data_IF_524444940261
#
_entry.id   IF_524444940261
#
_cell.length_a   1.000
_cell.length_b   1.000
_cell.length_c   1.000
_cell.angle_alpha   90.00
_cell.angle_beta   90.00
_cell.angle_gamma   90.00
#
_symmetry.space_group_name_H-M   'P 1'
#
loop_
_entity.id
_entity.type
_entity.pdbx_description
1 polymer ?
#
# COMPACT_ATOMS: atom_id res chain seq x y z
N UNK A 1 14.66 3.87 -9.17
CA UNK A 1 15.81 3.96 -8.56
C UNK A 1 16.79 4.29 -9.62
N UNK A 2 16.97 3.30 -10.57
CA UNK A 2 18.27 3.03 -11.52
C UNK A 2 17.63 4.17 -12.44
N UNK A 3 16.63 4.65 -13.25
CA UNK A 3 16.45 5.38 -13.73
C UNK A 3 16.85 7.24 -13.19
N UNK A 4 16.35 7.68 -11.77
CA UNK A 4 16.51 8.58 -11.22
C UNK A 4 18.62 8.87 -11.44
N UNK A 5 18.94 7.54 -10.87
CA UNK A 5 20.45 7.43 -10.41
C UNK A 5 21.13 7.78 -11.99
N UNK A 6 20.47 7.22 -13.00
CA UNK A 6 21.36 7.64 -13.99
C UNK A 6 20.74 9.40 -14.82
N UNK A 7 19.88 9.66 -14.00
CA UNK A 7 19.41 11.31 -14.28
C UNK A 7 20.52 12.26 -13.28
N UNK A 8 21.14 11.57 -12.59
CA UNK A 8 22.25 12.19 -11.58
C UNK A 8 21.67 12.46 -10.36
N UNK A 9 21.03 11.68 -10.14
CA UNK A 9 20.44 12.03 -8.05
C UNK A 9 21.17 10.45 -8.06
N UNK A 10 21.56 11.19 -7.04
CA UNK A 10 21.89 9.74 -5.59
C UNK A 10 21.16 9.17 -5.39
N UNK A 11 20.97 7.86 -5.66
CA UNK A 11 20.07 7.04 -4.95
C UNK A 11 20.45 5.90 -4.23
N UNK A 12 19.85 5.81 -3.00
CA UNK A 12 19.68 5.15 -1.74
C UNK A 12 18.82 3.57 -1.70
N UNK A 13 18.91 2.94 -2.07
CA UNK A 13 18.04 1.60 -2.31
C UNK A 13 18.39 0.66 -0.86
N UNK A 14 17.27 0.75 -0.24
CA UNK A 14 17.09 0.17 1.63
C UNK A 14 16.22 -1.00 1.38
N UNK A 15 16.47 -2.06 2.08
CA UNK A 15 15.68 -3.44 2.03
C UNK A 15 15.53 -2.81 3.70
N UNK A 16 14.16 -3.46 4.10
CA UNK A 16 13.81 -3.84 5.15
C UNK A 16 14.44 -5.14 5.56
N UNK A 17 14.43 -5.18 7.31
CA UNK A 17 14.83 -6.45 8.00
C UNK A 17 14.02 -7.69 6.80
N UNK A 18 12.68 -7.64 6.35
CA UNK A 18 11.80 -8.71 5.84
C UNK A 18 12.20 -8.55 4.41
N UNK A 19 13.82 -8.51 4.06
CA UNK A 19 13.32 -8.96 2.43
C UNK A 19 13.22 -10.35 2.55
N UNK A 20 12.45 -10.10 1.04
CA UNK A 20 11.80 -11.27 0.82
C UNK A 20 10.67 -12.40 1.44
N UNK A 21 10.50 -11.92 2.68
CA UNK A 21 9.14 -12.60 3.40
C UNK A 21 8.11 -11.53 4.12
N UNK A 22 7.66 -11.22 3.09
CA UNK A 22 6.18 -10.28 3.92
C UNK A 22 5.41 -10.44 4.46
N UNK A 23 5.07 -11.72 5.07
CA UNK A 23 3.79 -12.72 5.56
C UNK A 23 4.48 -12.56 7.40
N UNK A 24 5.64 -11.86 7.28
CA UNK A 24 5.44 -11.71 8.99
C UNK A 24 5.82 -10.43 8.78
N UNK A 25 6.10 -9.31 7.84
CA UNK A 25 6.40 -7.81 7.71
C UNK A 25 5.15 -7.20 9.10
N UNK A 26 6.10 -6.46 10.18
CA UNK A 26 5.44 -5.54 10.91
C UNK A 26 5.79 -3.65 10.25
N UNK A 27 4.93 -2.98 10.25
CA UNK A 27 5.02 -1.91 9.44
C UNK A 27 5.61 -1.09 10.33
N UNK A 28 5.64 -1.04 11.64
CA UNK A 28 6.27 -0.41 12.79
C UNK A 28 7.80 -0.47 13.44
N UNK A 29 7.64 -1.89 12.73
CA UNK A 29 9.43 -2.55 12.90
C UNK A 29 10.40 -1.28 11.49
N UNK A 30 9.76 -1.36 10.08
CA UNK A 30 9.83 -0.97 9.15
C UNK A 30 10.71 0.34 9.17
N UNK A 31 9.32 0.75 10.40
CA UNK A 31 10.01 2.59 10.15
C UNK A 31 11.37 2.75 11.04
N UNK A 32 11.62 1.89 11.92
CA UNK A 32 13.19 1.43 12.40
C UNK A 32 13.93 1.43 11.39
N UNK A 33 13.76 0.72 10.45
CA UNK A 33 14.77 0.40 9.56
C UNK A 33 15.01 1.46 8.36
N UNK A 34 14.02 1.94 8.23
CA UNK A 34 13.94 3.26 7.71
C UNK A 34 15.02 4.51 8.34
N UNK A 35 14.64 4.68 9.39
CA UNK A 35 15.39 5.04 10.39
C UNK A 35 16.88 5.21 10.33
N UNK A 36 17.38 3.82 10.40
CA UNK A 36 18.38 3.41 10.80
C UNK A 36 19.22 3.85 8.72
N UNK A 37 18.59 3.93 7.79
CA UNK A 37 18.99 4.12 6.45
C UNK A 37 18.95 5.90 6.14
N UNK A 38 18.25 6.38 6.79
CA UNK A 38 18.45 7.74 6.53
C UNK A 38 19.92 8.15 7.58
N UNK A 39 19.78 8.10 8.74
CA UNK A 39 20.88 7.89 9.87
C UNK A 39 22.43 7.63 9.06
N UNK A 40 22.43 6.93 8.37
CA UNK A 40 23.33 5.93 7.62
C UNK A 40 23.67 6.82 6.60
N UNK A 41 22.97 7.43 5.51
CA UNK A 41 23.06 8.48 4.37
C UNK A 41 23.15 10.01 5.15
N UNK A 42 22.55 10.46 5.81
CA UNK A 42 23.10 11.39 6.47
C UNK A 42 24.71 11.70 7.32
N UNK A 43 24.77 10.58 8.01
CA UNK A 43 25.83 10.47 8.74
C UNK A 43 26.97 10.20 8.29
N UNK A 44 26.91 9.00 7.47
CA UNK A 44 28.60 8.69 6.14
C UNK A 44 28.37 8.67 5.31
N UNK A 45 27.22 9.06 4.70
CA UNK A 45 27.46 9.23 2.99
C UNK A 45 27.41 11.14 2.87
N UNK A 46 27.37 11.61 3.79
CA UNK A 46 27.47 13.14 4.31
C UNK A 46 26.07 13.81 3.29
N UNK A 47 24.73 13.75 3.38
CA UNK A 47 24.11 13.95 2.63
C UNK A 47 23.19 15.21 3.27
N UNK A 48 22.97 16.45 3.64
CA UNK A 48 22.31 16.68 4.44
C UNK A 48 20.83 16.83 4.54
N UNK A 49 20.35 16.63 2.71
CA UNK A 49 19.13 16.33 2.65
C UNK A 49 18.65 15.15 1.80
N UNK A 50 17.50 14.56 2.73
CA UNK A 50 17.19 13.38 2.45
C UNK A 50 15.91 13.26 1.73
N UNK A 51 15.19 12.57 0.56
CA UNK A 51 14.19 12.73 0.09
C UNK A 51 13.53 10.87 0.17
N UNK A 52 12.40 10.80 1.23
CA UNK A 52 12.07 9.24 0.68
C UNK A 52 11.16 9.22 -0.55
N UNK A 53 11.24 8.83 -1.35
CA UNK A 53 10.79 8.13 -2.57
C UNK A 53 10.00 6.32 -2.12
N UNK A 54 9.06 6.28 -1.96
CA UNK A 54 8.07 5.07 -1.97
C UNK A 54 7.47 5.20 -3.30
N UNK A 55 7.52 3.48 -3.65
CA UNK A 55 7.09 2.85 -4.45
C UNK A 55 6.00 2.17 -4.48
N UNK A 56 4.31 2.24 -4.92
CA UNK A 56 3.39 0.99 -4.62
C UNK A 56 3.44 1.45 -2.97
N UNK A 57 3.27 0.29 -2.20
CA UNK A 57 3.23 0.01 -0.70
C UNK A 57 4.76 1.08 0.21
N UNK A 58 5.36 1.50 -0.69
CA UNK A 58 6.10 2.54 -0.32
C UNK A 58 5.98 3.41 -0.02
N UNK A 59 4.95 3.84 -1.14
CA UNK A 59 4.24 5.74 -0.55
C UNK A 59 3.31 5.73 1.33
N UNK A 60 2.70 4.84 0.96
CA UNK A 60 1.79 4.90 2.26
C UNK A 60 3.09 4.60 3.32
N UNK A 61 4.12 3.56 3.19
CA UNK A 61 5.22 3.61 3.82
C UNK A 61 6.07 4.88 4.29
N UNK A 62 6.19 5.56 3.35
CA UNK A 62 7.48 6.86 3.72
C UNK A 62 6.33 8.06 4.26
N UNK A 63 4.87 7.86 4.13
CA UNK A 63 4.03 8.79 4.76
C UNK A 63 3.86 8.18 6.39
N UNK A 64 3.70 7.30 6.57
CA UNK A 64 3.50 6.41 7.78
C UNK A 64 5.05 6.79 8.71
N UNK A 65 5.57 6.45 7.80
CA UNK A 65 7.09 7.23 8.53
C UNK A 65 7.48 8.73 9.13
N UNK A 66 7.16 9.07 7.74
CA UNK A 66 7.36 10.89 8.24
C UNK A 66 5.66 11.21 9.15
N UNK A 67 5.07 10.73 9.56
CA UNK A 67 4.38 11.59 10.35
C UNK A 67 4.28 10.91 11.65
N UNK A 68 5.19 9.84 11.70
CA UNK A 68 6.17 9.53 13.26
C UNK A 68 7.29 9.82 13.55
N UNK A 69 8.08 10.52 12.42
CA UNK A 69 9.40 11.30 12.58
C UNK A 69 8.93 12.60 13.00
N UNK A 70 7.65 12.98 12.19
CA UNK A 70 6.89 14.75 12.56
C UNK A 70 6.47 14.74 14.16
N UNK A 71 5.33 13.81 14.29
CA UNK A 71 5.20 13.93 15.24
C UNK A 71 4.53 12.33 16.03
N UNK A 72 5.55 11.78 16.72
CA UNK A 72 5.60 10.48 16.96
C UNK A 72 4.18 10.09 18.51
N UNK A 73 3.30 9.38 17.72
CA UNK A 73 2.30 8.62 18.53
C UNK A 73 2.42 7.20 19.06
N UNK A 74 3.07 6.87 18.62
CA UNK A 74 2.62 5.32 18.29
C UNK A 74 3.90 4.37 19.91
N UNK A 75 2.81 3.95 21.12
CA UNK A 75 3.74 3.43 21.99
C UNK A 75 3.62 1.94 21.87
N UNK A 76 3.63 1.03 20.68
CA UNK A 76 3.50 -0.08 20.36
C UNK A 76 2.57 -0.40 18.94
N UNK A 77 3.00 -1.80 18.41
CA UNK A 77 2.28 -2.24 17.25
C UNK A 77 0.83 -2.08 17.77
N UNK A 78 -0.06 -3.12 16.56
CA UNK A 78 -1.55 -3.38 16.65
C UNK A 78 -1.73 -4.21 17.62
N UNK A 79 -0.52 -5.12 17.94
CA UNK A 79 -0.74 -6.17 18.08
C UNK A 79 -0.36 -6.29 19.74
N UNK A 80 -0.07 -4.75 20.61
CA UNK A 80 0.29 -4.62 21.58
C UNK A 80 2.22 -4.54 21.92
N UNK A 81 2.55 -5.18 21.36
CA UNK A 81 4.33 -5.39 21.03
C UNK A 81 5.08 -4.52 20.77
N UNK A 82 6.26 -4.50 21.04
CA UNK A 82 7.25 -3.26 20.75
C UNK A 82 7.63 -3.14 18.90
N UNK A 83 7.80 -2.19 18.66
CA UNK A 83 8.11 -0.99 19.48
C UNK A 83 7.31 -0.10 19.72
N UNK A 84 8.05 1.03 20.45
CA UNK A 84 7.70 2.35 21.09
C UNK A 84 8.35 3.25 20.13
N UNK A 85 7.80 3.77 18.90
CA UNK A 85 8.17 4.95 17.86
C UNK A 85 8.15 6.18 18.72
N UNK A 86 7.21 6.39 19.64
CA UNK A 86 7.20 7.34 20.52
C UNK A 86 8.76 8.13 21.13
N UNK A 87 9.67 6.96 21.85
CA UNK A 87 10.76 7.31 21.93
C UNK A 87 11.39 6.71 21.22
N UNK A 88 11.65 6.52 19.59
CA UNK A 88 12.67 6.18 18.90
C UNK A 88 13.26 7.75 17.90
N UNK A 89 14.32 7.48 18.11
CA UNK A 89 15.37 8.58 17.52
C UNK A 89 14.77 8.46 15.89
N UNK A 90 13.76 9.27 15.42
CA UNK A 90 13.27 8.93 13.71
C UNK A 90 13.90 10.47 13.35
N UNK A 91 14.99 10.45 12.42
CA UNK A 91 15.36 11.54 11.83
C UNK A 91 14.06 12.09 10.84
N UNK A 92 14.12 13.06 10.40
CA UNK A 92 13.01 13.40 9.16
C UNK A 92 13.43 13.52 8.18
N UNK A 93 12.27 13.11 6.86
CA UNK A 93 12.86 13.39 5.89
C UNK A 93 12.69 14.90 4.72
N UNK A 94 13.24 15.33 4.34
CA UNK A 94 13.31 16.72 3.72
C UNK A 94 12.28 17.03 2.87
N UNK A 95 11.85 15.71 2.06
CA UNK A 95 10.97 15.77 1.33
C UNK A 95 10.68 14.44 0.71
N UNK A 96 8.94 14.23 0.06
CA UNK A 96 8.62 12.81 -0.22
C UNK A 96 8.07 12.42 -1.39
N UNK A 97 8.41 11.81 -2.18
CA UNK A 97 8.15 11.27 -3.69
C UNK A 97 7.00 10.08 -3.41
N UNK A 98 5.52 9.95 -3.89
CA UNK A 98 4.81 8.76 -3.78
C UNK A 98 4.51 8.70 -4.94
N UNK A 99 5.32 7.56 -5.53
CA UNK A 99 5.06 7.45 -6.77
C UNK A 99 4.63 5.73 -7.23
N UNK A 100 3.41 5.63 -8.09
CA UNK A 100 2.76 4.78 -8.30
C UNK A 100 1.91 4.49 -6.82
N UNK A 101 1.54 5.06 -6.11
CA UNK A 101 1.34 4.68 -4.52
C UNK A 101 0.05 4.18 -4.11
N UNK A 102 -0.40 3.74 -3.62
CA UNK A 102 -1.98 3.14 -2.93
C UNK A 102 -1.60 3.73 -1.75
N UNK A 103 -3.10 4.32 -0.76
CA UNK A 103 -3.22 4.56 0.71
C UNK A 103 -2.75 3.57 1.50
N UNK A 104 -2.91 2.17 1.55
CA UNK A 104 -2.07 1.60 2.67
C UNK A 104 -2.39 0.59 2.30
N UNK A 105 -1.78 -1.03 2.49
CA UNK A 105 -2.16 -2.05 2.35
C UNK A 105 -3.07 -2.34 2.54
N UNK A 106 -3.77 -2.07 3.99
CA UNK A 106 -5.00 -2.23 4.44
C UNK A 106 -6.01 -2.28 3.43
N UNK A 107 -6.25 -1.11 3.23
CA UNK A 107 -6.95 -0.33 2.09
C UNK A 107 -7.32 -1.44 1.05
N UNK A 108 -6.15 -1.10 0.39
CA UNK A 108 -5.70 -2.10 -0.91
C UNK A 108 -6.19 -3.50 -0.91
N UNK A 109 -5.86 -3.97 0.47
CA UNK A 109 -6.40 -5.61 0.32
C UNK A 109 -7.67 -5.52 0.45
N UNK A 110 -8.00 -4.66 1.54
CA UNK A 110 -9.73 -5.12 2.06
C UNK A 110 -10.69 -4.91 0.30
N UNK A 111 -10.10 -3.87 -0.56
CA UNK A 111 -10.75 -3.57 -2.01
C UNK A 111 -10.56 -4.53 -2.92
N UNK A 112 -9.56 -5.94 -2.59
CA UNK A 112 -9.41 -6.33 -3.69
C UNK A 112 -9.71 -8.40 -2.95
N UNK A 113 -10.34 -8.27 -1.48
CA UNK A 113 -10.85 -9.03 -0.97
C UNK A 113 -11.83 -9.51 -2.04
N UNK A 114 -12.09 -11.16 -2.04
CA UNK A 114 -13.41 -11.97 -2.69
C UNK A 114 -14.63 -12.05 -1.07
N UNK A 115 -14.85 -11.00 -1.22
CA UNK A 115 -16.76 -11.12 -0.54
C UNK A 115 -17.28 -12.29 -0.58
N UNK A 116 -17.09 -12.85 -0.99
CA UNK A 116 -18.05 -13.92 -2.01
C UNK A 116 -17.91 -15.45 -0.77
N UNK A 117 -16.51 -15.09 0.19
CA UNK A 117 -15.92 -16.26 0.92
C UNK A 117 -16.31 -15.56 2.04
N UNK A 118 -17.49 -16.15 2.78
CA UNK A 118 -17.97 -15.77 4.35
C UNK A 118 -17.76 -17.01 5.31
N UNK A 119 -16.58 -18.09 4.69
CA UNK A 119 -15.92 -18.75 6.04
C UNK A 119 -14.66 -18.94 5.39
N UNK A 120 -13.77 -18.60 5.82
CA UNK A 120 -12.52 -18.56 5.96
C UNK A 120 -11.83 -20.44 5.85
N UNK A 121 -12.40 -20.90 6.37
CA UNK A 121 -12.47 -22.53 6.96
C UNK A 121 -12.71 -23.10 5.89
N UNK A 122 -13.87 -22.75 4.94
CA UNK A 122 -14.26 -23.00 3.78
C UNK A 122 -14.23 -22.28 2.45
N UNK A 123 -12.97 -21.34 2.15
CA UNK A 123 -12.95 -20.56 0.70
C UNK A 123 -13.49 -20.83 -0.21
N UNK A 124 -13.32 -22.38 -0.98
CA UNK A 124 -14.36 -22.97 -1.95
C UNK A 124 -15.82 -22.78 -1.83
N UNK A 125 -16.73 -22.38 -0.48
CA UNK A 125 -17.88 -22.20 -0.23
C UNK A 125 -18.29 -20.79 -0.71
N UNK A 126 -18.64 -19.98 -1.71
CA UNK A 126 -18.84 -18.58 -2.22
C UNK A 126 -19.89 -18.65 -2.72
N UNK A 127 -20.58 -17.54 -1.77
CA UNK A 127 -21.54 -16.84 -2.38
C UNK A 127 -21.82 -15.89 -4.14
N UNK A 128 -22.91 -16.67 -4.71
CA UNK A 128 -22.75 -16.25 -5.74
C UNK A 128 -23.28 -15.44 -6.39
N UNK A 129 -23.67 -14.50 -5.61
CA UNK A 129 -23.99 -13.13 -5.85
C UNK A 129 -22.91 -11.95 -5.75
N UNK A 130 -22.43 -12.62 -4.74
CA UNK A 130 -20.55 -11.71 -4.87
C UNK A 130 -19.29 -12.10 -5.27
N UNK A 131 -19.45 -13.64 -6.17
CA UNK A 131 -18.52 -14.46 -6.51
C UNK A 131 -18.29 -12.99 -7.84
N UNK A 132 -17.17 -12.54 -8.28
CA UNK A 132 -17.33 -11.79 -9.54
C UNK A 132 -16.74 -12.45 -10.53
N UNK A 133 -16.28 -13.66 -10.55
CA UNK A 133 -15.76 -14.36 -11.61
C UNK A 133 -16.59 -15.93 -11.78
N UNK A 134 -17.76 -16.04 -11.03
CA UNK A 134 -18.93 -16.92 -11.18
C UNK A 134 -19.73 -16.56 -12.21
N UNK A 135 -19.93 -17.26 -13.72
CA UNK A 135 -20.07 -16.76 -15.09
C UNK A 135 -21.89 -16.99 -14.47
N UNK A 136 -22.42 -17.44 -13.49
CA UNK A 136 -24.17 -17.62 -13.01
C UNK A 136 -24.34 -15.93 -12.01
N UNK A 137 -23.59 -15.90 -11.67
CA UNK A 137 -23.72 -14.63 -10.93
C UNK A 137 -24.55 -13.23 -11.68
N UNK A 138 -25.82 -12.93 -11.15
CA UNK A 138 -26.77 -11.97 -11.55
C UNK A 138 -26.46 -10.54 -11.62
N UNK A 139 -25.02 -9.99 -10.81
CA UNK A 139 -24.32 -9.17 -11.33
C UNK A 139 -23.26 -9.21 -11.93
N UNK A 140 -23.38 -8.85 -13.05
CA UNK A 140 -22.37 -8.42 -14.58
C UNK A 140 -21.92 -7.18 -14.40
N UNK A 141 -20.43 -7.24 -15.34
CA UNK A 141 -20.35 -5.95 -15.99
C UNK A 141 -21.21 -5.38 -16.71
N UNK A 142 -22.00 -3.84 -16.95
CA UNK A 142 -21.37 -2.68 -15.74
C UNK A 142 -22.13 -3.08 -14.21
N UNK A 143 -21.60 -3.43 -13.62
CA UNK A 143 -22.24 -3.12 -12.09
C UNK A 143 -22.85 -1.87 -11.76
N UNK A 144 -24.18 -2.63 -11.01
CA UNK A 144 -24.56 -0.64 -10.66
C UNK A 144 -24.15 -0.36 -9.15
N UNK A 145 -24.31 1.02 -9.28
CA UNK A 145 -23.73 1.83 -7.98
C UNK A 145 -23.88 0.97 -6.20
N UNK A 146 -25.37 0.12 -6.50
CA UNK A 146 -26.08 -0.69 -5.50
C UNK A 146 -25.13 -1.64 -4.79
N UNK A 147 -24.99 -2.59 -6.17
CA UNK A 147 -23.89 -3.69 -5.92
C UNK A 147 -22.67 -2.86 -5.69
N UNK A 148 -21.89 -2.35 -6.29
CA UNK A 148 -20.73 -2.36 -5.95
C UNK A 148 -20.51 -1.43 -3.96
N UNK A 149 -22.00 -0.85 -3.95
CA UNK A 149 -21.97 0.09 -2.51
C UNK A 149 -21.89 -0.73 -2.06
N UNK A 150 -22.58 -2.05 -1.96
CA UNK A 150 -23.07 -3.30 -1.12
C UNK A 150 -21.32 -4.82 -1.02
N UNK A 151 -21.18 -4.82 -2.07
CA UNK A 151 -20.00 -5.33 -2.70
C UNK A 151 -18.36 -4.57 -1.66
N UNK A 152 -18.69 -3.32 -1.68
CA UNK A 152 -17.37 -2.64 -0.78
C UNK A 152 -17.74 -3.04 0.78
N UNK A 153 -18.87 -2.64 0.85
CA UNK A 153 -19.75 -3.22 2.48
C UNK A 153 -19.00 -4.67 2.91
N UNK A 154 -18.91 -5.59 1.87
CA UNK A 154 -19.01 -6.82 2.28
C UNK A 154 -17.64 -7.16 2.39
N UNK A 155 -16.93 -6.67 1.70
CA UNK A 155 -15.00 -6.76 1.97
C UNK A 155 -14.43 -6.02 2.94
N UNK A 156 -15.02 -4.57 3.45
CA UNK A 156 -14.83 -4.68 4.79
C UNK A 156 -15.36 -5.37 6.15
N UNK A 157 -16.15 -6.04 6.15
CA UNK A 157 -17.18 -7.22 6.76
C UNK A 157 -15.96 -7.87 6.63
N UNK A 158 -15.44 -8.66 5.80
CA UNK A 158 -14.58 -9.41 5.70
C UNK A 158 -13.25 -9.69 6.43
N UNK A 159 -12.84 -8.17 6.00
CA UNK A 159 -11.31 -7.92 6.31
C UNK A 159 -11.51 -8.17 8.09
N UNK A 160 -12.85 -7.21 8.49
CA UNK A 160 -13.10 -7.16 10.19
C UNK A 160 -13.10 -8.39 10.67
N UNK A 161 -13.92 -9.55 9.98
CA UNK A 161 -13.77 -11.10 10.57
C UNK A 161 -12.74 -11.54 10.46
N UNK A 162 -12.02 -11.42 9.45
CA UNK A 162 -10.21 -12.12 9.67
C UNK A 162 -9.56 -11.60 10.72
N UNK A 163 -9.48 -9.66 10.87
CA UNK A 163 -9.08 -9.21 12.43
C UNK A 163 -9.51 -9.75 14.02
N UNK A 164 -11.15 -10.01 13.78
CA UNK A 164 -11.73 -10.49 15.18
C UNK A 164 -10.89 -11.76 14.94
N UNK A 165 -11.08 -12.29 14.63
CA UNK A 165 -10.09 -14.04 14.55
C UNK A 165 -8.42 -13.85 14.75
N UNK A 166 -7.96 -13.10 14.25
CA UNK A 166 -6.75 -12.59 14.77
C UNK A 166 -6.23 -12.62 15.62
N UNK A 167 -7.22 -11.56 16.33
CA UNK A 167 -7.17 -10.67 17.88
C UNK A 167 -7.49 -11.70 18.76
N UNK A 168 -8.56 -12.85 18.67
CA UNK A 168 -9.01 -13.93 19.58
C UNK A 168 -7.51 -14.76 19.64
N UNK A 169 -7.14 -15.24 18.06
CA UNK A 169 -5.90 -16.43 18.25
C UNK A 169 -5.04 -15.46 18.88
N UNK A 170 -4.24 -14.55 18.89
CA UNK A 170 -3.62 -13.71 19.28
C UNK A 170 -3.75 -13.87 21.31
N UNK A 171 -4.65 -13.28 21.64
CA UNK A 171 -4.88 -13.73 23.12
C UNK A 171 -4.58 -15.18 23.28
N UNK A 172 -4.99 -16.11 22.83
CA UNK A 172 -4.31 -17.19 23.13
C UNK A 172 -3.47 -17.54 23.49
N UNK A 173 -2.37 -16.80 23.35
CA UNK A 173 -0.71 -16.74 23.47
C UNK A 173 -0.78 -15.79 24.17
N UNK A 174 -1.60 -15.34 25.23
CA UNK A 174 -1.07 -14.17 26.23
C UNK A 174 -0.03 -14.65 26.47
N UNK A 175 0.92 -13.53 27.02
CA UNK A 175 2.20 -13.53 27.71
C UNK A 175 3.11 -14.54 27.27
N UNK A 176 3.21 -14.79 26.04
CA UNK A 176 4.22 -15.59 25.16
C UNK A 176 4.38 -14.64 23.97
N UNK A 177 5.04 -13.81 23.46
CA UNK A 177 5.43 -13.22 22.37
C UNK A 177 6.49 -13.52 21.65
N UNK A 178 6.88 -14.50 21.97
CA UNK A 178 7.21 -15.55 20.83
C UNK A 178 6.68 -16.64 19.76
N UNK A 179 5.62 -16.30 20.49
CA UNK A 179 4.41 -17.51 19.52
C UNK A 179 4.04 -16.74 18.38
N UNK A 180 3.94 -17.08 17.42
CA UNK A 180 3.17 -16.60 16.38
C UNK A 180 2.26 -17.54 15.57
N UNK A 181 1.21 -17.46 14.95
CA UNK A 181 0.86 -17.99 14.21
C UNK A 181 0.62 -17.74 12.89
N UNK A 182 0.89 -18.52 11.12
CA UNK A 182 0.70 -18.27 10.23
C UNK A 182 -0.83 -18.80 9.56
N UNK A 183 -1.26 -17.85 8.53
CA UNK A 183 -2.36 -18.37 8.06
C UNK A 183 -2.56 -17.85 6.66
N UNK A 184 -3.49 -19.04 5.34
CA UNK A 184 -3.69 -18.11 4.55
C UNK A 184 -4.95 -17.15 4.14
N UNK A 185 -5.01 -16.78 3.31
CA UNK A 185 -6.12 -15.66 3.00
C UNK A 185 -6.31 -15.84 1.70
N UNK A 186 -7.50 -16.22 1.36
CA UNK A 186 -7.96 -16.65 -0.16
C UNK A 186 -8.84 -15.52 -0.61
N UNK A 187 -8.77 -15.82 -2.21
CA UNK A 187 -9.70 -14.74 -2.84
C UNK A 187 -9.03 -13.36 -2.90
N UNK A 188 -8.06 -12.83 -3.04
CA UNK A 188 -7.12 -11.59 -2.74
C UNK A 188 -7.16 -10.66 -3.63
N UNK A 189 -7.88 -10.97 -5.19
CA UNK A 189 -7.72 -10.34 -5.98
C UNK A 189 -9.03 -9.72 -6.95
N UNK A 190 -10.45 -9.72 -6.23
CA UNK A 190 -11.74 -9.77 -6.65
C UNK A 190 -12.04 -7.97 -6.25
N UNK A 191 -11.64 -7.46 -7.26
CA UNK A 191 -11.77 -5.93 -7.00
C UNK A 191 -12.83 -5.84 -8.59
N UNK A 192 -13.77 -5.33 -8.45
CA UNK A 192 -15.00 -4.71 -9.67
C UNK A 192 -14.33 -4.17 -10.97
N UNK A 193 -13.02 -2.96 -10.10
CA UNK A 193 -11.97 -2.29 -11.42
C UNK A 193 -11.22 -3.25 -12.32
N UNK A 194 -11.02 -4.27 -12.01
CA UNK A 194 -10.56 -5.16 -13.09
C UNK A 194 -11.38 -5.60 -14.26
N UNK A 195 -12.80 -5.81 -14.05
CA UNK A 195 -13.22 -6.28 -14.45
C UNK A 195 -14.34 -5.36 -15.72
N UNK A 196 -14.92 -3.98 -14.27
CA UNK A 196 -15.68 -3.03 -15.18
C UNK A 196 -14.60 -1.64 -15.96
N UNK A 197 -14.61 -1.43 -17.31
CA UNK A 197 -13.83 -0.34 -17.16
C UNK A 197 -14.92 1.23 -17.06
N UNK A 198 -15.76 0.60 -16.39
CA UNK A 198 -17.00 2.19 -16.37
C UNK A 198 -16.45 2.20 -14.52
N UNK A 199 -15.82 1.47 -13.86
CA UNK A 199 -15.52 1.90 -12.30
C UNK A 199 -14.17 2.29 -12.28
N UNK A 200 -14.29 3.50 -12.21
CA UNK A 200 -13.06 4.73 -12.59
C UNK A 200 -12.31 4.32 -13.11
N UNK A 201 -12.84 5.19 -14.42
CA UNK A 201 -12.46 4.76 -16.02
C UNK A 201 -11.25 5.44 -16.02
N UNK A 202 -10.28 4.79 -16.84
CA UNK A 202 -8.79 5.25 -17.06
C UNK A 202 -8.58 4.26 -18.16
N UNK A 203 -6.84 4.11 -18.21
CA UNK A 203 -6.40 3.66 -19.51
C UNK A 203 -5.84 1.82 -19.38
N UNK A 204 -6.45 1.55 -17.92
CA UNK A 204 -6.08 -0.01 -17.98
C UNK A 204 -7.06 -0.66 -18.70
N UNK A 205 -6.36 -1.66 -19.17
CA UNK A 205 -7.07 -3.20 -20.12
C UNK A 205 -7.82 -3.76 -19.04
N UNK A 206 -9.23 -4.17 -19.07
CA UNK A 206 -10.35 -4.83 -18.69
C UNK A 206 -9.68 -5.94 -18.66
N UNK A 207 -10.22 -6.62 -17.40
CA UNK A 207 -9.83 -8.24 -17.07
C UNK A 207 -8.09 -8.19 -17.03
N UNK A 208 -7.49 -7.21 -16.39
CA UNK A 208 -6.16 -7.40 -16.37
C UNK A 208 -5.61 -6.89 -15.05
N UNK A 209 -4.81 -7.56 -14.31
CA UNK A 209 -4.24 -6.73 -13.34
C UNK A 209 -2.55 -6.94 -13.30
N UNK A 210 -2.22 -6.48 -12.44
CA UNK A 210 -0.61 -6.62 -11.99
C UNK A 210 0.04 -7.56 -12.09
N UNK A 211 -0.66 -8.91 -11.70
CA UNK A 211 0.32 -10.44 -11.87
C UNK A 211 -0.83 -10.72 -12.87
N UNK A 212 -1.90 -10.66 -13.93
CA UNK A 212 -2.04 -11.09 -15.10
C UNK A 212 -3.96 -11.06 -15.12
N UNK A 213 -4.71 -12.45 -14.84
CA UNK A 213 -6.02 -12.84 -15.15
C UNK A 213 -6.15 -12.42 -14.04
N UNK A 214 -6.79 -11.50 -12.91
CA UNK A 214 -7.65 -11.28 -11.89
C UNK A 214 -8.47 -12.54 -11.60
N UNK A 215 -9.17 -13.06 -12.43
CA UNK A 215 -9.28 -14.57 -11.85
C UNK A 215 -8.92 -15.36 -11.35
N UNK A 216 -7.47 -16.34 -12.45
CA UNK A 216 -6.66 -16.75 -11.92
C UNK A 216 -5.94 -16.57 -10.45
N UNK A 217 -5.69 -15.38 -10.28
CA UNK A 217 -4.64 -14.41 -9.49
C UNK A 217 -5.31 -14.94 -8.27
N UNK A 218 -7.38 -14.39 -8.03
CA UNK A 218 -7.71 -14.90 -7.07
C UNK A 218 -7.21 -15.75 -6.62
N UNK A 219 -7.61 -17.62 -7.33
CA UNK A 219 -7.51 -18.67 -6.53
C UNK A 219 -6.10 -19.27 -6.69
N UNK A 220 -5.09 -18.09 -6.86
CA UNK A 220 -3.54 -18.86 -6.90
C UNK A 220 -2.84 -18.71 -5.79
N UNK A 221 -1.85 -19.16 -5.40
CA UNK A 221 -1.03 -19.06 -3.90
C UNK A 221 0.28 -18.04 -4.33
N UNK A 222 -0.25 -16.85 -4.84
CA UNK A 222 0.04 -15.86 -5.16
C UNK A 222 -0.75 -14.66 -4.78
N UNK A 223 -0.74 -13.09 -4.32
CA UNK A 223 -1.14 -12.24 -3.90
C UNK A 223 -0.82 -11.40 -2.89
N UNK A 224 -1.21 -10.26 -2.46
CA UNK A 224 -1.32 -9.64 -1.52
C UNK A 224 -1.75 -10.12 -0.23
N UNK A 225 -1.03 -10.47 0.72
CA UNK A 225 -1.44 -11.40 1.45
C UNK A 225 -1.96 -12.52 1.68
N UNK A 226 -1.29 -13.39 0.53
CA UNK A 226 -2.00 -14.60 0.55
C UNK A 226 -1.79 -15.40 1.63
N UNK A 227 -0.20 -15.11 2.27
CA UNK A 227 -0.18 -15.69 3.86
C UNK A 227 0.70 -14.94 4.45
N UNK A 228 0.05 -14.80 5.08
CA UNK A 228 -0.05 -13.30 6.23
C UNK A 228 0.49 -14.79 8.03
N UNK A 229 1.25 -13.47 9.00
CA UNK A 229 1.09 -14.18 10.67
C UNK A 229 0.15 -13.05 10.96
N UNK A 230 -0.31 -13.79 12.10
CA UNK A 230 -1.30 -12.90 13.01
C UNK A 230 -0.86 -11.23 13.48
N UNK A 231 0.44 -11.19 13.93
CA UNK A 231 1.04 -10.00 13.74
C UNK A 231 0.64 -9.16 12.31
N UNK A 232 2.16 -9.49 11.93
CA UNK A 232 1.59 -9.27 10.38
C UNK A 232 0.49 -8.62 9.62
N UNK A 233 -0.74 -9.48 9.99
CA UNK A 233 -1.79 -9.06 9.28
C UNK A 233 -2.33 -7.54 10.54
N UNK A 234 -2.14 -7.68 11.53
CA UNK A 234 -2.47 -6.39 12.76
C UNK A 234 -2.29 -4.96 11.51
N UNK A 235 -0.69 -5.14 11.98
CA UNK A 235 -0.13 -4.01 11.26
C UNK A 235 -0.50 -3.73 9.64
N UNK A 236 -0.49 -4.36 9.02
CA UNK A 236 -0.81 -3.97 7.66
C UNK A 236 -1.86 -4.30 6.82
N UNK A 237 -2.66 -5.14 7.05
CA UNK A 237 -3.78 -5.80 6.21
C UNK A 237 -5.08 -5.21 7.14
N UNK A 238 -4.64 -5.37 8.26
CA UNK A 238 -6.16 -4.57 9.26
C UNK A 238 -6.91 -3.45 8.75
N UNK A 239 -8.22 -3.60 8.15
CA UNK A 239 -8.87 -2.07 7.51
C UNK A 239 -9.00 -1.15 8.92
N UNK A 240 -9.10 -1.56 10.30
CA UNK A 240 -9.20 -0.78 11.67
C UNK A 240 -7.97 -0.46 12.09
N UNK A 241 -7.44 -1.29 12.28
CA UNK A 241 -5.77 -1.40 13.01
C UNK A 241 -4.96 -1.16 12.66
N UNK A 242 -4.20 -1.22 11.12
CA UNK A 242 -3.37 -0.86 10.24
C UNK A 242 -2.73 0.71 10.63
N UNK A 243 -1.80 1.13 11.55
CA UNK A 243 -1.39 2.44 11.17
C UNK A 243 -0.64 3.12 9.97
N UNK A 244 -0.54 2.47 8.99
CA UNK A 244 0.28 2.87 8.14
C UNK A 244 -1.06 3.38 6.79
N UNK A 245 -1.26 4.15 7.46
CA UNK A 245 -2.66 4.90 6.29
C UNK A 245 -1.98 5.81 5.90
N UNK A 246 -1.55 6.14 4.53
CA UNK A 246 -1.42 7.24 3.89
C UNK A 246 -2.04 8.16 3.94
N UNK A 247 -3.85 7.99 3.98
CA UNK A 247 -4.80 9.13 4.18
C UNK A 247 -4.81 9.71 5.91
N UNK A 248 -4.64 9.09 6.46
CA UNK A 248 -4.46 9.36 8.25
C UNK A 248 -3.28 10.57 8.34
N UNK A 249 -1.69 9.67 7.69
CA UNK A 249 -0.49 9.84 7.40
C UNK A 249 -0.57 11.19 7.11
N UNK A 250 -0.91 11.63 5.89
CA UNK A 250 -0.78 12.67 4.78
C UNK A 250 -1.39 14.17 5.57
N UNK A 251 -2.20 13.57 6.61
CA UNK A 251 -2.99 14.60 7.17
C UNK A 251 -1.57 15.70 8.19
N UNK A 252 -1.01 14.83 8.69
CA UNK A 252 0.34 15.48 9.80
C UNK A 252 1.83 15.63 9.10
N UNK A 253 1.79 15.49 7.61
CA UNK A 253 3.24 15.35 7.15
C UNK A 253 3.46 17.04 6.67
N UNK A 254 4.37 17.54 7.16
CA UNK A 254 4.47 19.03 6.83
C UNK A 254 5.47 19.39 5.35
N UNK A 255 6.23 18.19 5.08
CA UNK A 255 7.14 18.71 4.02
C UNK A 255 6.86 18.35 2.35
N UNK A 256 8.14 19.07 1.85
CA UNK A 256 7.29 19.32 0.03
C UNK A 256 6.83 17.68 -0.87
N UNK A 257 6.17 17.05 -0.57
CA UNK A 257 5.66 16.10 -1.04
C UNK A 257 5.03 15.90 -2.80
N UNK A 258 5.51 15.20 -3.47
CA UNK A 258 5.56 15.18 -4.73
C UNK A 258 4.32 13.82 -5.03
N UNK A 259 3.48 13.66 -5.59
CA UNK A 259 2.33 12.29 -5.83
C UNK A 259 2.79 11.92 -7.43
N UNK A 260 3.13 11.72 -7.66
CA UNK A 260 2.80 10.60 -9.40
C UNK A 260 1.95 9.30 -9.53
N UNK A 261 0.82 9.61 -10.52
CA UNK A 261 0.16 8.36 -10.30
C UNK A 261 0.33 7.86 -11.60
N UNK A 262 -0.11 6.81 -12.23
CA UNK A 262 0.30 6.51 -13.89
C UNK A 262 -1.81 6.10 -14.03
N UNK A 263 -2.13 6.17 -15.26
CA UNK A 263 -3.12 6.28 -15.77
C UNK A 263 -3.90 4.53 -15.85
N UNK A 264 -2.81 3.71 -16.43
CA UNK A 264 -3.03 2.81 -17.12
C UNK A 264 -2.33 2.03 -15.52
N UNK A 265 -2.48 2.29 -14.40
CA UNK A 265 -1.94 1.27 -13.71
C UNK A 265 -2.50 -0.07 -13.04
N UNK A 266 -2.20 -1.03 -13.07
CA UNK A 266 -2.96 -2.21 -13.50
C UNK A 266 -2.87 -3.01 -11.39
N UNK A 267 -2.50 -2.09 -10.60
CA UNK A 267 -1.66 -2.35 -9.30
C UNK A 267 -2.50 -1.15 -8.32
N UNK A 268 -1.79 -0.13 -8.66
CA UNK A 268 -2.45 1.22 -7.75
C UNK A 268 -3.37 1.86 -8.48
N UNK A 269 -4.98 2.30 -8.42
CA UNK A 269 -5.47 2.75 -9.35
C UNK A 269 -5.47 4.05 -9.06
N UNK A 270 -5.65 4.83 -9.85
CA UNK A 270 -5.45 6.81 -9.67
C UNK A 270 -6.00 7.28 -8.86
N UNK A 271 -7.14 6.64 -8.44
CA UNK A 271 -8.00 6.96 -7.12
C UNK A 271 -7.12 7.33 -6.25
N UNK A 272 -6.47 6.17 -5.55
CA UNK A 272 -5.44 6.35 -4.34
C UNK A 272 -4.70 7.91 -4.80
N UNK A 273 -4.08 7.63 -6.00
CA UNK A 273 -3.14 8.79 -6.05
C UNK A 273 -3.60 10.34 -5.88
N UNK A 274 -4.86 10.40 -6.12
CA UNK A 274 -6.22 11.55 -5.89
C UNK A 274 -6.15 11.76 -4.05
N UNK A 275 -6.48 10.52 -3.72
CA UNK A 275 -6.58 10.72 -2.08
C UNK A 275 -5.41 10.61 -1.52
N UNK A 276 -4.63 10.33 -1.73
CA UNK A 276 -2.91 10.92 -1.21
C UNK A 276 -2.39 11.90 -1.33
N UNK A 277 -2.68 12.99 -2.70
CA UNK A 277 -2.39 13.77 -2.41
C UNK A 277 -3.52 15.14 -2.52
N UNK A 278 -4.99 14.47 -1.96
CA UNK A 278 -5.77 15.40 -1.10
C UNK A 278 -5.73 15.07 0.56
N UNK A 279 -5.22 14.10 0.81
CA UNK A 279 -4.65 14.00 2.33
C UNK A 279 -3.55 14.70 2.89
N UNK A 280 -3.24 15.30 2.16
CA UNK A 280 -1.73 16.42 2.46
C UNK A 280 -2.26 17.69 2.30
N UNK A 281 -2.55 18.37 3.57
CA UNK A 281 -2.83 19.41 3.87
C UNK A 281 -1.99 21.05 3.44
N UNK A 282 -0.77 20.85 3.41
CA UNK A 282 0.09 21.74 3.07
C UNK A 282 0.14 22.59 1.65
N UNK A 283 0.51 23.47 1.18
CA UNK A 283 0.58 23.62 0.07
C UNK A 283 1.74 23.12 -1.21
N UNK A 284 2.43 23.36 -0.48
CA UNK A 284 4.04 22.39 -0.87
C UNK A 284 3.83 20.80 -1.55
N UNK A 285 2.43 20.87 -1.87
CA UNK A 285 2.41 19.68 -2.81
C UNK A 285 1.99 19.52 -4.05
N UNK A 286 2.33 18.19 -5.11
CA UNK A 286 1.98 18.10 -6.46
C UNK A 286 1.68 16.79 -6.79
N UNK A 287 1.03 16.79 -7.63
CA UNK A 287 -0.12 15.72 -8.37
C UNK A 287 0.47 15.90 -9.75
N UNK A 288 1.34 14.83 -10.35
CA UNK A 288 1.39 14.65 -11.99
C UNK A 288 0.81 13.29 -11.68
N UNK A 289 0.02 13.07 -13.37
CA UNK A 289 -0.28 11.87 -13.99
C UNK A 289 0.08 11.28 -15.08
N UNK A 290 0.76 10.37 -15.12
CA UNK A 290 1.79 10.16 -16.07
C UNK A 290 0.58 9.33 -17.12
N UNK A 291 0.26 10.12 -18.15
CA UNK A 291 -0.63 9.12 -19.27
C UNK A 291 -0.75 8.20 -19.55
N UNK A 292 -1.21 6.90 -19.74
CA UNK A 292 -0.97 5.61 -20.65
C UNK A 292 -0.11 4.91 -19.55
N UNK A 293 0.69 5.05 -18.77
CA UNK A 293 1.50 4.66 -17.90
C UNK A 293 0.99 3.36 -16.72
N UNK A 294 1.49 2.33 -17.21
CA UNK A 294 0.90 0.73 -16.32
C UNK A 294 1.92 0.86 -14.71
N UNK A 295 1.59 0.11 -14.06
CA UNK A 295 2.54 -0.26 -12.60
C UNK A 295 3.64 -0.14 -12.59
N UNK A 296 4.83 -0.84 -13.62
CA UNK A 296 6.19 -0.78 -13.49
C UNK A 296 6.59 -0.09 -15.31
N UNK A 297 6.19 0.93 -15.75
CA UNK A 297 6.15 1.37 -16.59
C UNK A 297 6.89 0.28 -17.75
N UNK A 298 6.40 -0.93 -17.85
CA UNK A 298 6.84 -2.01 -18.50
C UNK A 298 6.69 -2.31 -20.07
N UNK A 299 7.75 -1.90 -20.38
CA UNK A 299 8.03 -1.59 -22.56
C UNK A 299 7.77 0.16 -22.88
N UNK A 300 8.25 1.23 -21.14
CA UNK A 300 6.93 2.04 -21.84
C UNK A 300 8.26 3.30 -21.35
N UNK A 301 9.70 3.42 -21.98
CA UNK A 301 10.66 4.32 -21.87
C UNK A 301 10.26 5.71 -21.94
N UNK A 302 9.45 6.08 -22.75
CA UNK A 302 9.28 7.63 -22.70
C UNK A 302 8.12 7.76 -21.21
N UNK A 303 6.92 7.39 -20.91
CA UNK A 303 6.38 7.81 -19.80
C UNK A 303 7.19 7.52 -18.85
N UNK A 304 8.26 6.50 -18.19
CA UNK A 304 9.34 6.79 -17.55
C UNK A 304 10.29 7.87 -17.67
N UNK A 305 10.63 8.49 -18.60
CA UNK A 305 11.44 9.33 -19.09
C UNK A 305 10.68 10.73 -18.10
N UNK A 306 9.21 10.64 -19.23
CA UNK A 306 8.53 11.45 -17.74
C UNK A 306 8.43 11.81 -16.44
N UNK A 307 8.09 10.62 -15.96
CA UNK A 307 8.11 10.25 -14.64
C UNK A 307 9.58 11.07 -13.92
N UNK A 308 10.40 10.64 -14.64
CA UNK A 308 11.92 10.80 -13.99
C UNK A 308 12.50 12.62 -13.75
N UNK A 309 11.56 13.01 -15.24
CA UNK A 309 11.77 14.81 -15.38
C UNK A 309 11.37 14.98 -14.62
N UNK A 310 9.88 14.85 -14.62
CA UNK A 310 8.84 15.62 -13.44
C UNK A 310 9.49 15.47 -12.08
N UNK A 311 10.30 14.05 -11.57
CA UNK A 311 10.50 13.84 -10.52
C UNK A 311 12.01 15.26 -10.43
N UNK A 312 12.83 15.41 -11.22
CA UNK A 312 14.09 16.06 -11.35
C UNK A 312 13.69 18.05 -11.09
N UNK A 313 12.30 18.06 -11.75
CA UNK A 313 12.25 19.71 -12.30
C UNK A 313 11.65 19.77 -10.59
N UNK A 314 10.60 18.95 -9.80
CA UNK A 314 10.11 18.76 -8.19
C UNK A 314 11.20 18.93 -7.46
N UNK A 315 12.26 18.30 -7.45
CA UNK A 315 13.63 18.73 -6.62
C UNK A 315 14.20 19.51 -7.02
N UNK A 316 14.31 20.47 -7.75
CA UNK A 316 14.89 21.39 -8.02
C UNK A 316 13.92 22.58 -7.39
N UNK A 317 12.47 22.58 -8.18
CA UNK A 317 11.77 23.44 -7.45
C UNK A 317 11.45 23.58 -5.93
N UNK A 318 11.98 22.18 -5.20
CA UNK A 318 11.83 22.25 -3.70
C UNK A 318 13.27 22.58 -3.28
N UNK A 319 14.11 22.81 -3.95
CA UNK A 319 15.79 22.86 -3.21
C UNK A 319 16.04 21.69 -2.28
N UNK A 320 16.03 20.74 -2.85
CA UNK A 320 16.06 19.69 -2.25
C UNK A 320 17.35 18.52 -3.20
N UNK A 321 17.45 19.00 -3.98
CA UNK A 321 18.95 18.85 -4.98
C UNK A 321 20.09 20.21 -5.27
#
# INVERSE_FOLDING_TARGET
PTALAKAGIPVVYCNSRYRGVDSGLIMEKVVLDLAACIKEVKKKLGHEKVVLAGWSGGGSLSLFYQSQAENPTLTSTPAGDPPNLKDADLPKADGLMLLAAHCSRATTLTEWLDPSITDESQPENREREFNLYDPLNPNQPPYSEDFIKEYRKKQIERNKRITDWALAKLESFRGDPTKEYGFAVHGTMADPRWLDPKQEPNDRKAGWCYLGDPKVVNDSPIGLSRFSSIRSWLSQFSYELSEADGEKCGRSTTVPTLVIGNSADDACPPSHNQRLYNSITHERRKLHIVKGANHYYFGQQEELAEAVNVSLDWLKEEDLI
#
